data_IF_216430496398
#
_entry.id   IF_216430496398
#
_cell.length_a   1.000
_cell.length_b   1.000
_cell.length_c   1.000
_cell.angle_alpha   90.00
_cell.angle_beta   90.00
_cell.angle_gamma   90.00
#
_symmetry.space_group_name_H-M   'P 1'
#
loop_
_entity.id
_entity.type
_entity.pdbx_description
1 polymer ?
#
# COMPACT_ATOMS: atom_id res chain seq x y z
N UNK A 1 -7.15 7.67 1.46
CA UNK A 1 -6.52 7.24 0.45
C UNK A 1 -8.28 7.33 -0.26
N UNK A 2 -8.60 8.37 -1.02
CA UNK A 2 -10.49 8.61 -2.07
C UNK A 2 -10.06 9.28 -2.63
N UNK A 3 -10.67 9.23 -4.42
CA UNK A 3 -11.19 10.35 -4.50
C UNK A 3 -12.05 11.00 -4.44
N UNK A 4 -12.42 12.16 -4.69
CA UNK A 4 -13.42 13.10 -5.24
C UNK A 4 -14.90 12.95 -5.11
N UNK A 5 -14.81 11.94 -6.67
CA UNK A 5 -16.36 10.98 -7.01
C UNK A 5 -16.80 10.18 -5.85
N UNK A 6 -15.59 9.34 -5.07
CA UNK A 6 -16.08 8.36 -4.31
C UNK A 6 -16.80 8.39 -2.94
N UNK A 7 -17.01 10.01 -2.57
CA UNK A 7 -17.19 10.35 -1.13
C UNK A 7 -18.79 11.28 -0.71
N UNK A 8 -19.08 10.46 -0.14
CA UNK A 8 -20.36 10.96 1.28
C UNK A 8 -19.84 11.18 2.64
N UNK A 9 -18.76 9.79 2.68
CA UNK A 9 -18.04 9.98 3.80
C UNK A 9 -16.64 9.63 3.97
N UNK A 10 -15.63 10.46 3.56
CA UNK A 10 -14.19 10.11 3.83
C UNK A 10 -13.91 9.45 5.09
N UNK A 11 -13.56 7.85 5.04
CA UNK A 11 -13.35 7.29 6.27
C UNK A 11 -12.09 8.29 7.38
N UNK A 12 -12.07 8.27 8.46
CA UNK A 12 -11.07 8.99 9.87
C UNK A 12 -9.83 7.86 9.03
N UNK A 13 -8.75 8.03 9.47
CA UNK A 13 -7.55 7.88 9.32
C UNK A 13 -7.38 7.50 10.73
N UNK A 14 -7.00 6.03 10.98
CA UNK A 14 -6.65 4.89 12.30
C UNK A 14 -5.30 5.78 12.84
N UNK A 15 -5.26 5.99 14.25
CA UNK A 15 -3.74 5.19 14.82
C UNK A 15 -3.27 4.00 14.57
N UNK A 16 -1.57 3.89 15.11
CA UNK A 16 -1.17 2.62 14.37
C UNK A 16 -1.33 1.69 15.49
N UNK A 17 -1.58 1.79 16.52
CA UNK A 17 -2.34 0.62 17.39
C UNK A 17 -4.20 0.66 17.76
N UNK A 18 -4.61 1.10 16.39
CA UNK A 18 -6.36 0.39 16.05
C UNK A 18 -6.38 -0.77 15.80
N UNK A 19 -7.41 -1.14 16.63
CA UNK A 19 -8.12 -2.06 16.21
C UNK A 19 -9.45 -2.34 15.38
N UNK A 20 -10.15 -3.16 15.40
CA UNK A 20 -11.71 -3.30 15.36
C UNK A 20 -13.35 -2.93 16.02
N UNK A 21 -12.13 -3.18 17.40
CA UNK A 21 -12.87 -3.14 18.58
C UNK A 21 -12.46 -1.76 19.44
N UNK A 22 -11.21 -1.52 19.21
CA UNK A 22 -10.96 -0.18 19.98
C UNK A 22 -10.29 0.57 18.78
N UNK A 23 -11.08 1.68 18.21
CA UNK A 23 -10.31 2.91 17.43
C UNK A 23 -9.80 3.66 17.65
N UNK A 24 -8.99 4.19 17.58
CA UNK A 24 -8.12 5.15 17.95
C UNK A 24 -7.22 5.82 16.72
N UNK A 25 -6.87 7.20 17.23
CA UNK A 25 -6.55 8.17 15.80
C UNK A 25 -5.47 8.30 16.24
N UNK A 26 -4.85 9.22 15.25
CA UNK A 26 -3.76 9.78 15.55
C UNK A 26 -3.51 10.88 16.70
N UNK A 27 -2.30 10.62 17.32
CA UNK A 27 -2.49 12.36 18.35
C UNK A 27 -1.31 12.97 18.53
N UNK A 28 -0.75 13.88 19.00
CA UNK A 28 0.41 14.71 18.98
C UNK A 28 0.26 15.13 20.77
N UNK A 29 1.42 15.28 21.26
CA UNK A 29 1.72 15.91 22.69
C UNK A 29 2.52 17.45 22.05
N UNK A 30 2.02 18.21 22.64
CA UNK A 30 2.35 19.50 22.66
C UNK A 30 3.36 19.81 24.55
N UNK A 31 4.99 19.95 23.84
CA UNK A 31 5.32 19.95 25.22
C UNK A 31 6.00 21.49 25.09
N UNK A 32 6.14 21.96 26.91
CA UNK A 32 6.50 23.17 26.58
C UNK A 32 5.48 24.58 25.86
N UNK A 33 4.48 24.70 26.00
CA UNK A 33 3.16 25.65 25.40
C UNK A 33 2.42 24.91 26.63
N UNK A 34 1.57 26.17 27.15
CA UNK A 34 0.12 26.00 27.47
C UNK A 34 -0.69 27.39 26.90
N UNK A 35 -1.92 26.95 27.13
CA UNK A 35 -2.80 27.94 26.29
C UNK A 35 -3.55 27.67 24.80
N UNK A 36 -4.33 28.59 24.47
CA UNK A 36 -5.17 28.71 23.04
C UNK A 36 -4.07 28.22 21.89
N UNK A 37 -4.31 27.39 20.80
CA UNK A 37 -3.41 27.40 19.20
C UNK A 37 -4.22 26.75 18.77
N UNK A 38 -3.76 26.70 17.37
CA UNK A 38 -4.40 26.20 16.24
C UNK A 38 -3.15 24.78 15.74
N UNK A 39 -3.86 23.70 15.67
CA UNK A 39 -2.79 22.68 15.09
C UNK A 39 -3.51 22.60 13.66
N UNK A 40 -2.57 23.08 12.72
CA UNK A 40 -2.66 22.93 11.07
C UNK A 40 -1.88 21.83 10.98
N UNK A 41 -3.10 20.99 9.92
CA UNK A 41 -2.65 19.39 9.96
C UNK A 41 -3.20 19.25 8.25
N UNK A 42 -1.54 19.22 7.49
CA UNK A 42 -1.36 18.99 5.63
C UNK A 42 -1.07 18.11 5.73
N UNK A 43 -1.18 17.81 4.27
CA UNK A 43 -0.23 16.56 3.54
C UNK A 43 0.93 17.40 3.11
N UNK A 44 2.35 16.43 3.11
CA UNK A 44 3.79 16.51 2.70
C UNK A 44 3.67 15.22 2.26
N UNK A 45 5.15 15.51 0.99
CA UNK A 45 5.72 14.47 0.57
C UNK A 45 6.30 13.30 1.35
N UNK A 46 6.72 12.45 1.32
CA UNK A 46 7.01 10.85 2.24
C UNK A 46 8.62 11.53 2.35
N UNK A 47 9.07 12.21 1.47
CA UNK A 47 10.97 11.66 1.46
C UNK A 47 11.12 13.55 1.91
N UNK A 48 11.93 14.09 2.45
CA UNK A 48 12.50 14.86 2.66
C UNK A 48 13.40 15.92 1.39
N UNK A 49 13.66 16.93 0.99
CA UNK A 49 12.81 17.94 2.16
C UNK A 49 11.25 17.87 1.85
N UNK A 50 10.59 17.71 2.90
CA UNK A 50 8.96 17.56 2.94
C UNK A 50 8.12 18.95 2.43
N UNK A 51 7.51 18.76 1.44
CA UNK A 51 6.98 19.45 -0.05
C UNK A 51 5.84 19.52 0.21
N UNK A 52 4.92 20.71 0.28
CA UNK A 52 3.45 20.22 -0.01
C UNK A 52 2.51 19.57 -0.87
N UNK A 53 2.22 18.63 -0.75
CA UNK A 53 1.48 17.45 -1.28
C UNK A 53 0.27 17.64 -2.07
N UNK A 54 0.19 17.43 -2.88
CA UNK A 54 -1.36 17.71 -3.76
C UNK A 54 -2.87 16.78 -3.11
N UNK A 55 -2.66 16.08 -2.47
CA UNK A 55 -3.35 15.04 -1.73
C UNK A 55 -3.55 16.70 -0.88
N UNK A 56 -5.39 16.36 -0.63
CA UNK A 56 -5.87 17.07 0.53
C UNK A 56 -6.79 16.43 1.72
N UNK A 57 -6.06 17.30 2.61
CA UNK A 57 -7.02 17.01 3.89
C UNK A 57 -8.67 17.38 3.91
N UNK A 58 -9.42 16.12 4.34
CA UNK A 58 -10.81 16.37 4.41
C UNK A 58 -11.19 15.99 5.64
N UNK A 59 -12.10 16.64 5.92
CA UNK A 59 -13.16 16.25 7.37
C UNK A 59 -14.59 16.23 7.47
N UNK A 60 -14.89 15.67 8.79
CA UNK A 60 -16.36 15.62 8.76
C UNK A 60 -17.12 16.86 9.25
N UNK A 61 -16.27 18.05 9.47
CA UNK A 61 -16.52 19.10 10.38
C UNK A 61 -16.18 20.42 9.88
N UNK A 62 -16.58 21.45 9.91
CA UNK A 62 -16.13 22.75 9.48
C UNK A 62 -15.03 23.26 9.55
N UNK A 63 -14.16 22.30 9.97
CA UNK A 63 -12.20 22.17 10.34
C UNK A 63 -11.54 22.43 8.72
N UNK A 64 -12.02 21.94 7.91
CA UNK A 64 -11.44 21.60 6.67
C UNK A 64 -12.06 22.85 5.44
N UNK A 65 -11.15 23.44 5.53
CA UNK A 65 -11.09 24.44 4.23
C UNK A 65 -9.85 24.39 3.23
N UNK A 66 -9.92 24.73 2.03
CA UNK A 66 -8.30 24.33 0.93
C UNK A 66 -7.71 23.31 1.13
N UNK A 67 -7.95 21.97 1.71
CA UNK A 67 -6.87 21.20 1.82
C UNK A 67 -6.02 20.52 3.17
N UNK A 68 -6.43 21.53 4.51
CA UNK A 68 -6.03 21.68 5.34
C UNK A 68 -7.09 21.18 6.24
N UNK A 69 -6.70 20.71 7.42
CA UNK A 69 -7.48 20.85 8.40
C UNK A 69 -7.03 21.35 9.97
N UNK A 70 -7.54 22.67 10.60
CA UNK A 70 -7.42 23.63 11.46
C UNK A 70 -8.06 22.75 12.45
N UNK A 71 -7.49 22.31 14.28
CA UNK A 71 -8.34 22.08 15.22
C UNK A 71 -7.79 23.05 16.21
N UNK A 72 -8.55 24.00 16.34
CA UNK A 72 -8.67 24.89 17.30
C UNK A 72 -8.60 24.36 18.96
N UNK A 73 -7.58 24.43 19.67
CA UNK A 73 -7.15 23.61 21.29
C UNK A 73 -6.66 24.31 21.99
N UNK A 74 -7.19 24.09 23.31
CA UNK A 74 -6.45 24.99 24.99
C UNK A 74 -5.83 23.65 25.06
N UNK A 75 -4.02 24.25 25.00
CA UNK A 75 -3.39 23.41 25.55
C UNK A 75 -3.11 23.59 27.23
N UNK A 76 -3.21 22.90 28.01
CA UNK A 76 -3.07 22.92 29.35
C UNK A 76 -2.04 21.83 29.96
N UNK A 77 -1.43 21.91 31.02
CA UNK A 77 -0.02 20.95 31.63
C UNK A 77 -1.03 19.55 32.20
N UNK A 78 -1.96 19.27 32.43
CA UNK A 78 -3.17 18.48 32.67
C UNK A 78 -3.10 17.61 31.73
N UNK A 79 -3.32 17.97 30.21
CA UNK A 79 -3.63 17.75 29.01
C UNK A 79 -3.12 18.38 27.90
N UNK A 80 -1.94 18.00 27.42
CA UNK A 80 -1.08 18.39 26.83
C UNK A 80 -1.44 17.62 24.74
N UNK A 81 -1.99 16.43 24.95
CA UNK A 81 -2.15 15.96 24.11
C UNK A 81 -3.22 16.17 23.18
N UNK A 82 -3.35 16.31 22.17
CA UNK A 82 -4.47 16.82 21.37
C UNK A 82 -4.72 15.30 20.43
N UNK A 83 -5.91 14.70 19.89
CA UNK A 83 -6.16 13.83 19.18
C UNK A 83 -7.10 14.50 17.82
N UNK A 84 -6.46 13.55 17.04
CA UNK A 84 -6.55 14.36 15.26
C UNK A 84 -7.90 13.07 14.78
N UNK A 85 -9.32 13.17 15.11
CA UNK A 85 -10.17 12.72 14.51
C UNK A 85 -10.64 13.27 13.33
N UNK A 86 -11.48 12.11 12.84
CA UNK A 86 -12.51 12.71 11.91
C UNK A 86 -11.83 13.52 10.70
N UNK A 87 -10.45 12.83 9.96
CA UNK A 87 -10.01 13.09 8.86
C UNK A 87 -9.39 11.96 8.17
N UNK A 88 -9.60 12.25 6.57
CA UNK A 88 -9.48 11.39 5.31
C UNK A 88 -8.49 11.94 4.36
N UNK A 89 -7.74 11.61 3.66
CA UNK A 89 -7.32 12.04 3.00
C UNK A 89 -7.85 11.66 1.17
N UNK A 90 -8.13 12.93 0.63
CA UNK A 90 -8.51 13.06 -0.34
C UNK A 90 -7.76 13.15 -1.55
N UNK A 91 -7.81 12.26 -2.27
CA UNK A 91 -7.02 11.52 -3.41
C UNK A 91 -7.00 12.48 -4.52
N UNK A 92 -5.83 13.64 -5.04
CA UNK A 92 -5.58 13.99 -6.47
C UNK A 92 -5.58 13.63 -7.63
N UNK A 93 -5.99 13.25 -8.93
CA UNK A 93 -5.46 13.07 -10.23
C UNK A 93 -4.19 13.59 -10.44
N UNK A 94 -3.26 13.19 -11.44
CA UNK A 94 -2.60 13.55 -11.62
C UNK A 94 -2.58 14.72 -12.93
N UNK A 95 -3.90 14.81 -13.65
CA UNK A 95 -4.19 15.69 -14.48
C UNK A 95 -4.37 17.13 -13.14
N UNK A 96 -5.03 16.89 -11.74
CA UNK A 96 -5.67 17.76 -10.89
C UNK A 96 -4.27 18.28 -10.08
N UNK A 97 -3.06 17.57 -10.00
CA UNK A 97 -2.11 17.87 -9.44
C UNK A 97 -1.60 19.49 -9.63
N UNK A 98 -1.61 20.14 -10.16
CA UNK A 98 -0.90 21.03 -10.38
C UNK A 98 -1.88 22.09 -10.16
N UNK A 99 -3.35 21.96 -10.40
CA UNK A 99 -4.48 23.56 -9.64
C UNK A 99 -4.54 22.74 -8.26
N UNK A 100 -4.22 21.51 -7.19
CA UNK A 100 -4.48 21.65 -6.21
C UNK A 100 -2.81 22.24 -5.78
N UNK A 101 -1.77 22.13 -6.21
CA UNK A 101 -0.61 22.93 -5.48
C UNK A 101 -0.03 24.41 -5.57
N UNK A 102 -1.39 24.87 -6.57
CA UNK A 102 -1.50 26.25 -7.05
C UNK A 102 -2.58 27.33 -5.83
N UNK A 103 -3.85 26.39 -5.36
CA UNK A 103 -4.72 26.31 -4.65
C UNK A 103 -4.08 26.29 -3.00
N UNK A 104 -2.87 25.57 -3.23
CA UNK A 104 -2.15 25.65 -1.83
C UNK A 104 -1.22 26.57 -1.64
N UNK A 105 -0.88 27.31 -2.89
CA UNK A 105 0.38 28.33 -3.39
C UNK A 105 -0.36 29.59 -2.49
N UNK A 106 -1.65 29.92 -2.91
CA UNK A 106 -2.28 31.11 -2.82
C UNK A 106 -2.69 30.97 -1.40
N UNK A 107 -2.84 30.11 -0.74
CA UNK A 107 -3.27 30.40 0.84
C UNK A 107 -2.08 29.81 1.54
N UNK A 108 -0.44 30.06 1.07
CA UNK A 108 0.47 29.70 2.26
C UNK A 108 0.32 28.50 2.43
N UNK A 109 0.24 27.66 2.33
CA UNK A 109 -0.28 25.89 2.85
C UNK A 109 1.70 25.60 3.00
N UNK A 110 2.61 26.00 3.16
CA UNK A 110 3.73 25.36 2.92
C UNK A 110 4.23 24.90 4.42
N UNK A 111 4.10 24.12 5.08
CA UNK A 111 5.39 24.02 6.79
C UNK A 111 6.32 23.95 6.61
N UNK A 112 6.99 23.82 5.34
CA UNK A 112 8.79 23.77 5.64
C UNK A 112 9.64 24.98 4.68
N UNK A 113 8.12 25.98 3.99
CA UNK A 113 8.98 27.08 2.99
C UNK A 113 9.64 25.97 2.08
N UNK A 114 9.57 25.13 1.37
CA UNK A 114 10.08 24.78 0.42
C UNK A 114 10.12 24.86 -0.81
N UNK A 115 8.41 25.46 -0.61
CA UNK A 115 8.15 25.78 -2.43
C UNK A 115 6.93 24.50 -2.88
N UNK A 116 6.44 25.06 -4.26
CA UNK A 116 5.74 24.10 -4.77
C UNK A 116 6.33 23.47 -6.16
N UNK A 117 7.09 22.84 -6.08
CA UNK A 117 8.03 21.96 -6.96
C UNK A 117 7.22 21.27 -8.09
N UNK A 118 7.90 20.57 -9.41
CA UNK A 118 6.95 20.14 -10.38
C UNK A 118 6.26 19.16 -9.78
N UNK A 119 5.62 19.10 -10.39
CA UNK A 119 4.12 17.30 -10.20
C UNK A 119 4.84 16.73 -11.08
N UNK A 120 5.44 16.54 -11.95
CA UNK A 120 5.92 15.15 -12.63
C UNK A 120 6.22 14.08 -12.08
N UNK A 121 6.96 14.16 -10.62
CA UNK A 121 7.92 13.31 -10.03
C UNK A 121 7.18 12.94 -8.35
N UNK A 122 6.25 13.19 -8.30
CA UNK A 122 5.36 13.40 -6.54
C UNK A 122 4.70 12.10 -6.68
N UNK A 123 5.15 11.37 -5.99
CA UNK A 123 4.65 10.06 -5.67
C UNK A 123 3.22 10.49 -5.18
N UNK A 124 2.22 9.63 -5.91
CA UNK A 124 0.64 9.74 -5.36
C UNK A 124 0.22 8.88 -4.64
N UNK A 125 0.75 8.01 -4.15
CA UNK A 125 0.78 6.91 -3.44
C UNK A 125 0.98 6.60 -2.06
N UNK A 126 2.01 7.93 -1.12
CA UNK A 126 2.09 7.86 -0.46
C UNK A 126 2.62 9.18 0.53
N UNK A 127 1.67 9.81 1.26
CA UNK A 127 2.11 10.99 1.99
C UNK A 127 2.71 11.21 3.90
N UNK A 128 3.26 12.02 4.01
CA UNK A 128 3.03 12.36 5.38
C UNK A 128 2.01 13.76 5.73
N UNK A 129 1.47 13.31 7.54
CA UNK A 129 0.58 14.59 7.55
C UNK A 129 2.10 15.09 8.38
N UNK A 130 1.95 16.69 8.01
CA UNK A 130 2.61 18.04 8.85
C UNK A 130 2.16 18.10 10.11
N UNK A 131 1.73 18.27 11.03
CA UNK A 131 1.45 19.38 12.07
C UNK A 131 1.83 20.41 12.50
N UNK A 132 1.40 21.70 12.31
CA UNK A 132 1.75 23.13 12.50
C UNK A 132 1.00 23.23 13.63
N UNK A 133 1.80 23.52 14.56
CA UNK A 133 1.07 24.55 15.70
C UNK A 133 1.70 25.83 15.58
N UNK A 134 0.20 26.69 15.80
CA UNK A 134 -0.03 28.36 15.63
C UNK A 134 -0.32 28.46 16.56
N UNK A 135 0.31 29.12 17.72
CA UNK A 135 0.21 29.76 19.11
C UNK A 135 -1.04 30.78 19.09
N UNK A 136 -2.02 30.64 19.90
CA UNK A 136 -3.00 32.05 19.50
C UNK A 136 -2.73 33.20 19.88
N UNK A 137 -1.75 33.80 20.69
CA UNK A 137 -1.09 34.75 21.32
C UNK A 137 -0.07 35.65 19.97
N UNK A 138 0.21 36.45 20.13
CA UNK A 138 0.81 37.60 19.71
C UNK A 138 1.16 37.67 20.83
N UNK A 139 2.91 38.32 21.17
CA UNK A 139 3.05 39.06 22.52
C UNK A 139 2.36 40.30 22.82
N UNK A 140 2.96 40.58 23.25
CA UNK A 140 2.78 42.41 23.62
C UNK A 140 3.51 43.55 22.69
N UNK A 141 4.51 42.69 22.09
CA UNK A 141 5.22 43.58 21.26
C UNK A 141 4.84 42.87 19.26
N UNK A 142 3.73 42.35 19.43
CA UNK A 142 3.02 42.02 18.05
C UNK A 142 4.15 40.93 17.31
N UNK A 143 5.19 40.08 18.16
CA UNK A 143 6.35 38.99 17.52
C UNK A 143 5.84 37.60 18.05
N UNK A 144 4.62 37.30 16.81
CA UNK A 144 4.00 35.87 16.74
C UNK A 144 5.15 34.93 17.16
N UNK A 145 5.03 33.89 17.87
CA UNK A 145 6.00 32.90 18.13
C UNK A 145 5.73 32.01 16.77
N UNK A 146 7.20 31.86 16.20
CA UNK A 146 7.08 30.95 14.91
C UNK A 146 6.70 29.07 15.41
N UNK A 147 5.71 28.96 14.18
CA UNK A 147 5.33 27.29 14.12
C UNK A 147 6.24 26.43 14.17
N UNK A 148 6.02 25.52 15.19
CA UNK A 148 6.54 24.71 15.40
C UNK A 148 5.84 23.47 14.32
N UNK A 149 6.59 22.72 14.07
CA UNK A 149 6.18 21.54 12.66
C UNK A 149 6.35 20.42 12.95
N UNK A 150 6.08 19.35 12.69
CA UNK A 150 6.30 18.05 12.95
C UNK A 150 5.32 17.05 11.45
N UNK A 151 6.13 15.88 11.22
CA UNK A 151 5.75 14.84 10.19
C UNK A 151 5.13 13.65 11.59
N UNK A 152 4.40 13.15 10.64
CA UNK A 152 4.17 11.80 11.42
C UNK A 152 4.67 10.70 10.38
N UNK A 153 4.68 9.55 10.73
CA UNK A 153 4.93 8.35 9.67
C UNK A 153 4.19 8.39 8.25
N UNK A 154 4.84 7.82 7.28
CA UNK A 154 4.40 7.45 5.86
C UNK A 154 3.05 6.77 5.80
N UNK A 155 2.40 7.50 5.41
CA UNK A 155 0.52 7.27 4.94
C UNK A 155 0.51 6.78 3.90
N UNK A 156 0.67 5.38 3.36
CA UNK A 156 0.48 4.71 1.77
C UNK A 156 -1.48 4.62 1.81
N UNK A 157 -1.47 4.85 0.22
CA UNK A 157 -2.60 4.29 0.29
C UNK A 157 -2.90 3.05 0.44
N UNK A 158 -3.87 2.45 0.53
CA UNK A 158 -3.76 1.01 0.61
C UNK A 158 -3.01 0.09 -1.12
N UNK A 159 -2.27 -0.24 -0.64
CA UNK A 159 -1.86 -0.91 -1.49
C UNK A 159 -2.58 -2.00 -1.70
N UNK A 160 -3.44 -2.58 -3.09
CA UNK A 160 -3.86 -3.84 -3.04
C UNK A 160 -3.58 -4.95 -2.36
N UNK A 161 -4.28 -5.62 -1.92
CA UNK A 161 -3.91 -6.96 -1.60
C UNK A 161 -3.59 -7.57 -2.81
N UNK A 162 -2.56 -8.35 -2.66
CA UNK A 162 -2.50 -9.59 -3.83
C UNK A 162 -2.94 -10.48 -3.45
N UNK A 163 -3.47 -11.06 -4.27
CA UNK A 163 -4.77 -11.90 -4.46
C UNK A 163 -4.44 -13.15 -5.45
N UNK A 164 -3.93 -13.97 -5.73
CA UNK A 164 -4.14 -15.24 -6.35
C UNK A 164 -5.51 -15.64 -6.43
N UNK A 165 -6.75 -15.72 -7.45
CA UNK A 165 -7.78 -16.62 -7.29
C UNK A 165 -7.63 -18.04 -7.55
N UNK A 166 -6.71 -18.54 -9.05
CA UNK A 166 -6.57 -19.61 -9.46
C UNK A 166 -5.71 -19.73 -10.18
N UNK A 167 -5.01 -20.71 -10.60
CA UNK A 167 -3.74 -21.05 -11.50
C UNK A 167 -4.25 -22.41 -12.52
N UNK A 168 -3.47 -21.95 -13.96
CA UNK A 168 -3.92 -23.02 -14.83
C UNK A 168 -2.75 -22.98 -15.82
N UNK A 169 -2.05 -24.35 -15.89
CA UNK A 169 -2.53 -25.80 -15.65
C UNK A 169 -2.02 -25.47 -13.84
N UNK A 170 -2.73 -26.47 -13.30
CA UNK A 170 -1.90 -26.70 -11.85
C UNK A 170 -0.86 -27.53 -11.27
N UNK A 171 -0.09 -28.38 -12.84
CA UNK A 171 0.93 -28.68 -12.47
C UNK A 171 1.51 -28.62 -14.02
N UNK A 172 3.09 -28.84 -14.24
CA UNK A 172 3.92 -28.78 -15.34
C UNK A 172 5.14 -29.16 -14.96
N UNK A 173 6.15 -29.62 -16.13
CA UNK A 173 7.28 -30.18 -15.71
C UNK A 173 8.00 -30.17 -15.30
N UNK A 174 9.43 -30.89 -14.35
CA UNK A 174 10.50 -30.31 -13.76
C UNK A 174 11.58 -29.59 -14.71
N UNK A 175 11.53 -29.32 -16.24
CA UNK A 175 12.33 -28.17 -16.58
C UNK A 175 12.16 -27.30 -16.90
N UNK A 176 10.83 -26.86 -16.33
CA UNK A 176 10.34 -25.29 -16.34
C UNK A 176 9.77 -25.59 -18.17
N UNK A 177 9.71 -23.97 -18.22
CA UNK A 177 9.57 -23.66 -19.71
C UNK A 177 7.73 -23.61 -20.32
N UNK A 178 6.72 -24.41 -19.58
CA UNK A 178 5.84 -24.47 -19.62
C UNK A 178 4.81 -23.31 -19.18
N UNK A 179 4.27 -22.65 -20.12
CA UNK A 179 3.33 -21.32 -20.11
C UNK A 179 2.05 -21.81 -18.75
N UNK A 180 1.83 -21.00 -18.20
CA UNK A 180 0.87 -21.16 -16.66
C UNK A 180 0.03 -19.86 -16.81
N UNK A 181 -1.37 -19.74 -16.76
CA UNK A 181 -2.22 -18.44 -16.85
C UNK A 181 -2.44 -18.42 -14.93
N UNK A 182 -2.25 -17.19 -14.27
CA UNK A 182 -2.69 -16.29 -13.00
C UNK A 182 -3.50 -15.57 -13.11
N UNK A 183 -4.73 -16.48 -12.72
CA UNK A 183 -5.82 -15.62 -12.60
C UNK A 183 -5.48 -14.71 -11.12
N UNK A 184 -5.89 -13.51 -11.27
CA UNK A 184 -5.33 -12.20 -9.84
C UNK A 184 -6.71 -11.45 -9.88
N UNK A 185 -6.97 -10.60 -8.36
CA UNK A 185 -6.93 -9.46 -8.59
C UNK A 185 -6.25 -8.31 -8.63
N UNK A 186 -6.87 -7.32 -9.08
CA UNK A 186 -6.31 -6.01 -9.48
C UNK A 186 -5.06 -6.01 -9.31
N UNK A 187 -4.19 -5.97 -10.23
CA UNK A 187 -2.33 -5.71 -10.01
C UNK A 187 -2.69 -4.42 -10.00
N UNK A 188 -1.37 -3.07 -9.49
CA UNK A 188 -1.34 -2.33 -9.68
C UNK A 188 -0.02 -2.10 -10.49
N UNK A 189 -0.62 -1.07 -11.60
CA UNK A 189 0.34 -1.14 -12.90
C UNK A 189 2.20 -0.35 -12.67
N UNK A 190 2.26 0.05 -11.34
CA UNK A 190 3.18 0.97 -10.70
C UNK A 190 3.99 -0.29 -10.04
N UNK A 191 3.53 -1.21 -9.75
CA UNK A 191 4.26 -2.69 -8.77
C UNK A 191 5.10 -3.06 -9.37
N UNK A 192 6.15 -3.02 -8.81
CA UNK A 192 7.39 -4.10 -9.10
C UNK A 192 7.22 -5.65 -8.75
N UNK A 193 6.68 -6.53 -9.35
CA UNK A 193 6.30 -8.08 -9.07
C UNK A 193 6.94 -9.24 -9.71
N UNK A 194 7.07 -10.05 -9.01
CA UNK A 194 7.81 -11.78 -8.88
C UNK A 194 6.52 -12.57 -8.69
N UNK A 195 6.40 -13.69 -9.91
CA UNK A 195 5.48 -15.00 -9.32
C UNK A 195 6.76 -15.85 -8.76
N UNK A 196 6.40 -16.47 -7.40
CA UNK A 196 7.72 -16.67 -6.59
C UNK A 196 6.87 -18.28 -6.52
N UNK A 197 7.83 -19.43 -7.18
CA UNK A 197 7.41 -20.52 -6.94
C UNK A 197 8.60 -21.51 -5.30
N UNK A 198 8.07 -21.61 -4.63
CA UNK A 198 8.74 -21.87 -3.69
C UNK A 198 8.48 -23.63 -3.34
N UNK A 199 9.45 -24.26 -2.66
CA UNK A 199 8.83 -25.87 -1.75
C UNK A 199 9.54 -25.54 -0.27
N UNK A 200 7.91 -26.10 0.71
CA UNK A 200 8.53 -26.45 2.36
C UNK A 200 8.74 -27.01 2.72
N UNK A 201 9.81 -27.29 3.31
CA UNK A 201 10.34 -28.39 3.91
C UNK A 201 9.16 -28.96 5.15
N UNK A 202 9.50 -30.36 5.90
CA UNK A 202 8.44 -30.96 7.23
C UNK A 202 8.72 -29.63 8.14
N UNK A 203 9.17 -28.96 8.14
CA UNK A 203 9.53 -27.88 9.44
C UNK A 203 9.44 -25.93 8.99
N UNK A 204 8.44 -26.32 7.69
CA UNK A 204 8.24 -25.31 6.98
C UNK A 204 9.31 -24.16 7.13
N UNK A 205 10.82 -25.01 6.35
CA UNK A 205 11.79 -24.12 5.71
C UNK A 205 12.03 -24.09 4.31
N UNK A 206 12.25 -23.11 3.75
CA UNK A 206 12.58 -22.61 2.13
C UNK A 206 13.10 -23.55 1.61
N UNK A 207 13.22 -24.56 1.06
CA UNK A 207 14.21 -25.94 0.82
C UNK A 207 14.59 -24.86 -1.00
N UNK A 208 13.74 -24.80 -1.40
CA UNK A 208 13.72 -24.50 -2.60
C UNK A 208 13.12 -23.06 -3.03
N UNK A 209 13.51 -22.08 -3.81
CA UNK A 209 12.73 -21.12 -4.00
C UNK A 209 13.37 -20.39 -5.58
N UNK A 210 12.37 -20.33 -6.37
CA UNK A 210 12.87 -19.30 -7.74
C UNK A 210 11.81 -18.12 -7.62
N UNK A 211 12.15 -17.23 -8.56
CA UNK A 211 11.27 -15.99 -9.13
C UNK A 211 11.40 -15.82 -10.35
N UNK A 212 10.16 -15.57 -10.86
CA UNK A 212 9.90 -15.01 -12.52
C UNK A 212 9.29 -14.02 -12.43
N UNK A 213 10.52 -12.94 -13.22
CA UNK A 213 9.87 -11.29 -12.96
C UNK A 213 8.15 -11.14 -13.94
N UNK A 214 7.73 -9.92 -13.80
CA UNK A 214 6.53 -9.95 -13.99
C UNK A 214 6.84 -9.01 -15.29
N UNK A 215 6.65 -8.86 -16.88
CA UNK A 215 6.81 -7.60 -17.06
C UNK A 215 5.28 -7.64 -17.91
N UNK A 216 5.61 -6.21 -18.27
CA UNK A 216 3.90 -5.57 -19.46
C UNK A 216 3.34 -6.36 -20.10
N UNK A 217 4.60 -7.79 -21.04
CA UNK A 217 4.19 -7.94 -21.46
C UNK A 217 3.46 -9.57 -21.48
N UNK A 218 3.95 -10.03 -19.56
CA UNK A 218 2.60 -11.40 -18.68
C UNK A 218 1.72 -10.29 -18.50
N UNK A 219 1.00 -9.11 -18.49
CA UNK A 219 0.42 -9.08 -17.86
C UNK A 219 -1.03 -8.75 -18.50
N UNK A 220 -2.13 -9.43 -18.25
CA UNK A 220 -3.41 -9.17 -19.17
C UNK A 220 -4.51 -8.41 -18.36
N UNK A 221 -4.61 -6.90 -19.24
CA UNK A 221 -5.19 -6.06 -18.37
C UNK A 221 -5.58 -6.00 -16.70
N UNK A 222 -4.65 -6.01 -16.24
CA UNK A 222 -4.69 -6.11 -14.65
C UNK A 222 -4.55 -7.44 -13.76
N UNK A 223 -5.49 -8.36 -14.37
CA UNK A 223 -5.99 -9.28 -13.86
C UNK A 223 -5.91 -10.67 -13.80
N UNK A 224 -4.90 -10.86 -14.90
CA UNK A 224 -4.44 -12.45 -15.61
C UNK A 224 -3.06 -12.24 -15.61
N UNK A 225 -1.93 -12.95 -15.54
CA UNK A 225 -0.50 -12.80 -15.78
C UNK A 225 -0.34 -14.43 -16.54
N UNK A 226 0.19 -14.27 -17.75
CA UNK A 226 0.90 -15.33 -18.98
C UNK A 226 2.14 -15.47 -18.19
N UNK A 227 3.11 -16.73 -17.63
CA UNK A 227 4.20 -16.66 -17.49
C UNK A 227 4.49 -18.06 -18.00
N UNK A 228 5.69 -18.28 -18.34
CA UNK A 228 6.66 -19.44 -18.25
C UNK A 228 7.19 -19.77 -16.71
N UNK A 229 7.15 -21.22 -16.47
CA UNK A 229 7.36 -21.96 -15.56
C UNK A 229 8.69 -22.12 -14.86
N UNK A 230 9.80 -22.13 -14.11
CA UNK A 230 10.74 -21.81 -13.75
C UNK A 230 11.36 -23.23 -13.88
N UNK A 231 12.65 -23.69 -14.56
CA UNK A 231 12.87 -25.07 -13.67
C UNK A 231 13.11 -25.13 -12.89
N UNK A 232 12.93 -26.22 -11.97
CA UNK A 232 13.08 -27.06 -11.03
C UNK A 232 14.25 -27.67 -10.92
N UNK A 233 15.21 -26.90 -9.75
CA UNK A 233 16.96 -26.89 -9.74
C UNK A 233 16.93 -28.06 -8.49
N UNK A 234 16.62 -28.56 -7.73
CA UNK A 234 16.27 -29.37 -6.74
C UNK A 234 16.44 -30.90 -7.43
N UNK A 235 17.02 -32.25 -6.25
CA UNK A 235 18.08 -33.13 -6.29
C UNK A 235 16.50 -34.13 -7.54
N UNK A 236 17.19 -34.47 -8.42
CA UNK A 236 16.17 -35.56 -9.58
C UNK A 236 15.32 -36.44 -8.35
N UNK A 237 14.39 -36.61 -8.51
CA UNK A 237 12.82 -37.09 -8.02
C UNK A 237 12.30 -37.79 -8.92
N UNK A 238 11.94 -39.11 -8.01
CA UNK A 238 11.20 -39.61 -9.42
C UNK A 238 9.48 -39.97 -9.52
N UNK A 239 9.35 -38.74 -8.44
CA UNK A 239 7.44 -38.45 -8.30
C UNK A 239 7.65 -37.28 -8.55
N UNK A 240 6.26 -36.62 -8.42
CA UNK A 240 5.81 -35.41 -8.41
C UNK A 240 6.44 -34.51 -7.09
N UNK A 241 6.63 -33.21 -7.70
CA UNK A 241 7.06 -32.35 -6.69
C UNK A 241 6.29 -31.15 -6.25
N UNK A 242 5.77 -31.17 -4.88
CA UNK A 242 4.76 -30.07 -4.54
C UNK A 242 4.98 -28.89 -4.19
N UNK A 243 5.01 -27.55 -4.97
CA UNK A 243 5.38 -26.56 -4.23
C UNK A 243 4.06 -25.58 -4.26
N UNK A 244 4.56 -24.16 -3.67
CA UNK A 244 3.27 -23.20 -3.66
C UNK A 244 3.87 -21.96 -4.33
N UNK A 245 2.84 -21.59 -5.04
CA UNK A 245 2.84 -20.39 -5.87
C UNK A 245 2.93 -19.17 -5.41
N UNK A 246 3.21 -17.92 -5.25
CA UNK A 246 2.49 -16.73 -4.72
C UNK A 246 3.24 -15.31 -5.57
N UNK A 247 2.40 -14.57 -5.29
CA UNK A 247 3.02 -13.18 -6.03
C UNK A 247 3.60 -12.45 -4.78
N UNK A 248 4.77 -11.91 -4.88
CA UNK A 248 5.63 -10.37 -4.37
C UNK A 248 5.66 -9.64 -4.68
N UNK A 249 5.73 -8.48 -4.11
CA UNK A 249 6.53 -7.00 -4.13
C UNK A 249 7.88 -7.14 -4.16
N UNK A 250 8.49 -5.91 -4.56
CA UNK A 250 10.30 -6.24 -5.10
C UNK A 250 10.15 -5.07 -3.64
N UNK A 251 11.41 -5.51 -2.74
CA UNK A 251 11.44 -4.57 -1.92
C UNK A 251 12.19 -3.02 -2.18
N UNK A 252 11.15 -2.19 -1.59
CA UNK A 252 11.99 -0.69 -1.78
C UNK A 252 11.91 0.45 -1.17
N UNK A 253 13.38 -0.03 -0.25
CA UNK A 253 13.65 0.87 0.83
C UNK A 253 12.94 -0.14 2.47
N UNK A 254 12.82 0.25 3.33
CA UNK A 254 12.59 0.32 4.95
C UNK A 254 10.78 -0.71 5.03
N UNK A 255 10.36 -1.17 3.78
CA UNK A 255 9.48 -2.10 3.50
C UNK A 255 9.59 -3.46 3.55
N UNK A 256 10.47 -4.22 4.58
CA UNK A 256 10.82 -5.65 5.31
C UNK A 256 9.67 -5.58 5.82
N UNK A 257 8.83 -4.58 6.48
CA UNK A 257 8.12 -5.68 7.12
C UNK A 257 6.10 -5.30 6.91
N UNK A 258 6.28 -5.29 5.65
CA UNK A 258 4.76 -4.74 4.77
C UNK A 258 4.20 -6.26 4.77
N UNK A 259 3.08 -6.52 5.41
CA UNK A 259 2.23 -7.65 5.54
C UNK A 259 1.56 -7.55 4.22
N UNK A 260 1.05 -6.85 3.13
CA UNK A 260 0.65 -7.09 1.83
C UNK A 260 1.83 -7.10 0.84
N UNK A 261 2.94 -7.24 1.49
CA UNK A 261 4.30 -8.08 0.60
C UNK A 261 3.94 -8.65 -0.30
N UNK A 262 3.66 -10.52 -0.08
CA UNK A 262 3.06 -11.41 -0.65
C UNK A 262 1.15 -11.98 -0.67
N UNK A 263 1.05 -12.43 -1.83
CA UNK A 263 -0.38 -12.78 -1.91
C UNK A 263 -0.61 -13.72 -0.91
N UNK A 264 -2.09 -14.78 -1.02
CA UNK A 264 -2.45 -16.23 -0.74
C UNK A 264 -1.19 -16.88 -1.45
N UNK A 265 -0.70 -18.38 -1.23
CA UNK A 265 -0.36 -19.33 -1.76
C UNK A 265 -1.20 -19.94 -2.48
N UNK A 266 -1.36 -20.39 -4.13
CA UNK A 266 -1.69 -21.79 -3.99
C UNK A 266 -0.72 -22.87 -4.40
N UNK A 267 -1.36 -24.10 -4.58
CA UNK A 267 -0.48 -25.25 -4.36
C UNK A 267 -0.21 -25.76 -6.32
N UNK A 268 0.83 -26.04 -6.09
CA UNK A 268 1.54 -25.96 -8.20
C UNK A 268 2.47 -27.47 -7.82
N UNK A 269 2.60 -28.34 -8.76
CA UNK A 269 3.17 -29.75 -8.93
C UNK A 269 3.83 -30.18 -9.96
N UNK A 270 5.60 -29.64 -9.99
CA UNK A 270 6.09 -30.34 -10.57
C UNK A 270 6.13 -31.73 -11.00
N UNK A 271 5.97 -32.37 -12.24
CA UNK A 271 5.84 -33.38 -12.80
C UNK A 271 7.25 -34.10 -13.77
N UNK A 272 8.03 -35.19 -12.60
CA UNK A 272 9.40 -35.60 -13.37
C UNK A 272 8.90 -36.15 -15.39
N UNK A 273 9.63 -35.93 -16.12
CA UNK A 273 9.77 -36.14 -17.72
C UNK A 273 9.10 -37.52 -17.97
N UNK A 274 9.67 -38.47 -16.90
CA UNK A 274 9.56 -40.14 -17.09
C UNK A 274 8.07 -40.53 -15.74
N UNK A 275 7.29 -40.15 -16.22
CA UNK A 275 5.99 -40.84 -15.43
C UNK A 275 6.07 -42.21 -16.92
N UNK A 276 6.34 -43.13 -16.31
CA UNK A 276 5.53 -44.23 -17.09
C UNK A 276 4.56 -44.58 -17.07
N UNK A 277 4.04 -44.12 -18.48
CA UNK A 277 2.47 -44.98 -18.36
C UNK A 277 2.08 -45.83 -17.97
N UNK A 278 0.96 -45.73 -16.60
CA UNK A 278 0.09 -46.92 -16.40
C UNK A 278 -0.42 -46.52 -16.80
N UNK A 279 -0.96 -47.55 -17.68
CA UNK A 279 -2.75 -48.18 -18.00
C UNK A 279 -3.73 -47.37 -17.23
N UNK A 280 -4.13 -46.45 -17.46
CA UNK A 280 -5.33 -46.54 -16.98
C UNK A 280 -6.52 -47.23 -17.23
N UNK A 281 -6.75 -48.22 -15.51
CA UNK A 281 -7.75 -48.69 -16.26
C UNK A 281 -9.21 -48.45 -16.75
N UNK A 282 -9.24 -49.10 -17.47
CA UNK A 282 -10.83 -48.70 -18.71
C UNK A 282 -11.39 -49.84 -17.98
N UNK A 283 -12.33 -49.15 -16.92
CA UNK A 283 -13.14 -49.93 -16.17
C UNK A 283 -14.51 -48.46 -15.88
N UNK A 284 -15.09 -47.95 -17.25
CA UNK A 284 -16.43 -47.35 -17.40
C UNK A 284 -16.75 -48.54 -18.48
N UNK A 285 -17.38 -49.35 -18.34
CA UNK A 285 -18.45 -50.00 -19.08
C UNK A 285 -19.51 -49.24 -19.62
N UNK A 286 -19.49 -48.61 -20.78
CA UNK A 286 -20.69 -48.36 -21.31
C UNK A 286 -21.85 -49.65 -21.20
N UNK A 287 -22.85 -49.68 -21.45
CA UNK A 287 -23.94 -50.34 -21.59
C UNK A 287 -24.39 -50.02 -23.00
N UNK A 288 -23.98 -51.53 -23.66
CA UNK A 288 -24.60 -51.52 -25.51
C UNK A 288 -26.17 -50.77 -25.61
N UNK A 289 -26.83 -50.48 -26.60
CA UNK A 289 -28.11 -50.07 -26.68
C UNK A 289 -28.72 -51.32 -27.39
N UNK A 290 -29.59 -51.33 -27.06
CA UNK A 290 -31.01 -52.35 -27.63
C UNK A 290 -31.78 -51.56 -27.26
#
# INVERSE_FOLDING_TARGET
>A
FRYRRECRTNGSIPGISSTAANKIHPKIKVNNFVGPAIIRVSCVTKDAPHRPHPHKLVGKSNKSKGGECNFKVDITAENPMVEIKNIGIQCMKRDECQDSLQDRARKGIDPFRTGFGSTERIDLHSVRLAFELLPGFQDDEGRGQLPVVTVSNVISGTKSQLVIFDTCPPCGLTRGGDKMILLTEKLVSSDVLSVVFAEKGRKLEEIWKESVEITSKSVHKQHALLIETPPYSGTTTTGPIKVVVYLQRALTGDEAMDRNRTSNSVPYEYMPEYAPRNKRVSSLLLPDPE
#
